data_IF_940633862595
#
_entry.id   IF_940633862595
#
_cell.length_a   1.000
_cell.length_b   1.000
_cell.length_c   1.000
_cell.angle_alpha   90.00
_cell.angle_beta   90.00
_cell.angle_gamma   90.00
#
_symmetry.space_group_name_H-M   'P 1'
#
loop_
_entity.id
_entity.type
_entity.pdbx_description
1 polymer ?
#
# COMPACT_ATOMS: atom_id res chain seq x y z
N UNK A 1 -29.65 -25.53 -2.69
CA UNK A 1 -28.01 -24.89 -2.74
C UNK A 1 -26.97 -25.87 -3.25
N UNK A 2 -26.65 -25.43 -4.72
CA UNK A 2 -25.40 -26.36 -4.87
C UNK A 2 -24.15 -25.39 -4.49
N UNK A 3 -23.09 -26.86 -4.23
CA UNK A 3 -21.82 -26.18 -4.24
C UNK A 3 -21.04 -25.01 -4.80
N UNK A 4 -21.04 -24.37 -6.05
CA UNK A 4 -20.72 -23.62 -6.71
C UNK A 4 -21.52 -22.17 -6.69
N UNK A 5 -22.48 -22.45 -5.69
CA UNK A 5 -22.98 -21.11 -5.44
C UNK A 5 -22.26 -20.47 -4.22
N UNK A 6 -21.86 -21.58 -3.14
CA UNK A 6 -21.05 -21.60 -2.01
C UNK A 6 -20.09 -20.80 -2.56
N UNK A 7 -19.06 -21.16 -3.36
CA UNK A 7 -17.94 -21.21 -3.85
C UNK A 7 -17.57 -19.24 -4.28
N UNK A 8 -19.00 -19.37 -5.05
CA UNK A 8 -19.12 -18.46 -5.78
C UNK A 8 -19.48 -16.73 -4.88
N UNK A 9 -20.21 -17.23 -3.51
CA UNK A 9 -20.22 -16.06 -2.44
C UNK A 9 -19.19 -16.14 -1.66
N UNK A 10 -17.77 -17.09 -1.69
CA UNK A 10 -17.03 -17.07 -0.83
C UNK A 10 -15.75 -15.75 -1.54
N UNK A 11 -15.68 -15.82 -2.95
CA UNK A 11 -14.96 -15.26 -3.91
C UNK A 11 -15.35 -13.84 -3.92
N UNK A 12 -16.56 -13.52 -3.71
CA UNK A 12 -17.17 -12.58 -3.74
C UNK A 12 -16.81 -11.92 -2.56
N UNK A 13 -17.13 -12.53 -1.50
CA UNK A 13 -16.34 -11.73 -0.06
C UNK A 13 -14.68 -11.78 -0.01
N UNK A 14 -13.81 -12.66 -0.31
CA UNK A 14 -13.13 -12.03 -0.42
C UNK A 14 -12.39 -10.82 -1.37
N UNK A 15 -12.81 -10.96 -2.25
CA UNK A 15 -12.57 -10.05 -3.18
C UNK A 15 -13.05 -8.20 -3.15
N UNK A 16 -13.94 -8.20 -2.14
CA UNK A 16 -14.85 -7.20 -1.63
C UNK A 16 -13.72 -7.04 -0.21
N UNK A 17 -13.94 -7.73 0.88
CA UNK A 17 -12.87 -7.82 1.45
C UNK A 17 -11.29 -7.22 0.80
N UNK A 18 -10.44 -7.21 0.10
CA UNK A 18 -9.40 -6.74 0.09
C UNK A 18 -9.63 -5.66 -0.86
N UNK A 19 -10.62 -5.51 -1.76
CA UNK A 19 -10.77 -3.84 -2.17
C UNK A 19 -11.03 -2.84 -0.95
N UNK A 20 -11.63 -3.32 -0.27
CA UNK A 20 -12.13 -2.41 0.89
C UNK A 20 -10.72 -2.14 1.86
N UNK A 21 -10.46 -3.29 2.31
CA UNK A 21 -9.05 -3.58 3.08
C UNK A 21 -8.07 -2.47 2.30
N UNK A 22 -7.80 -2.42 0.69
CA UNK A 22 -6.91 -1.43 0.47
C UNK A 22 -7.32 -0.17 -0.12
N UNK A 23 -8.55 0.37 0.09
CA UNK A 23 -9.17 1.42 -0.23
C UNK A 23 -8.42 2.26 1.79
N UNK A 24 -9.11 1.43 2.76
CA UNK A 24 -8.93 1.59 4.14
C UNK A 24 -7.62 2.24 4.25
N UNK A 25 -6.83 1.50 3.80
CA UNK A 25 -5.35 1.11 3.50
C UNK A 25 -4.70 2.44 3.26
N UNK A 26 -4.81 3.21 1.96
CA UNK A 26 -4.70 4.28 0.85
C UNK A 26 -4.99 5.40 1.73
N UNK A 27 -6.51 5.57 2.24
CA UNK A 27 -7.00 6.58 2.99
C UNK A 27 -6.15 7.14 4.28
N UNK A 28 -5.92 6.05 4.82
CA UNK A 28 -5.12 5.73 6.21
C UNK A 28 -3.62 6.55 6.15
N UNK A 29 -2.81 5.81 5.11
CA UNK A 29 -1.62 6.39 4.61
C UNK A 29 -1.73 7.79 4.22
N UNK A 30 -2.99 8.23 3.52
CA UNK A 30 -3.31 9.86 2.84
C UNK A 30 -3.45 10.15 4.18
N UNK A 31 -3.80 9.87 5.44
CA UNK A 31 -4.11 10.86 6.15
C UNK A 31 -3.12 10.89 7.08
N UNK A 32 -2.19 10.15 7.09
CA UNK A 32 -0.64 9.99 8.02
C UNK A 32 0.23 10.98 7.08
N UNK A 33 0.47 10.66 5.79
CA UNK A 33 0.99 11.90 4.81
C UNK A 33 0.69 13.73 5.15
N UNK A 34 -0.41 13.53 5.68
CA UNK A 34 -1.23 15.17 5.54
C UNK A 34 -0.71 15.52 7.09
N UNK A 35 -0.59 14.63 8.06
CA UNK A 35 0.25 15.12 9.30
C UNK A 35 1.46 14.74 8.89
N UNK A 36 2.14 14.29 8.44
CA UNK A 36 3.81 14.29 8.15
C UNK A 36 3.80 15.52 7.34
N UNK A 37 3.25 15.92 6.41
CA UNK A 37 3.76 16.84 5.54
C UNK A 37 3.17 18.57 6.06
N UNK A 38 2.35 18.44 7.54
CA UNK A 38 2.04 19.64 7.99
C UNK A 38 3.49 19.74 9.39
N UNK A 39 4.03 17.97 9.57
CA UNK A 39 4.99 18.52 10.47
C UNK A 39 6.23 19.17 10.13
N UNK A 40 6.69 18.25 8.85
CA UNK A 40 7.72 18.65 7.92
C UNK A 40 7.78 20.32 7.24
N UNK A 41 6.31 20.60 6.84
CA UNK A 41 6.49 22.19 6.51
C UNK A 41 7.03 23.06 8.06
N UNK A 42 5.94 22.80 9.02
CA UNK A 42 6.55 23.51 10.33
C UNK A 42 8.09 23.50 10.52
N UNK A 43 8.83 22.09 10.33
CA UNK A 43 10.44 22.31 10.53
C UNK A 43 10.92 22.64 9.75
N UNK A 44 10.33 22.52 8.29
CA UNK A 44 11.47 23.44 7.22
C UNK A 44 11.20 24.79 7.48
N UNK A 45 10.29 25.65 7.75
CA UNK A 45 9.84 26.62 7.76
C UNK A 45 10.69 27.45 8.63
N UNK A 46 10.83 26.72 9.77
CA UNK A 46 11.29 26.78 11.11
C UNK A 46 12.57 27.06 11.21
N UNK A 47 13.36 28.19 11.72
CA UNK A 47 14.91 28.54 11.55
C UNK A 47 15.66 27.39 12.61
N UNK A 48 15.60 25.94 12.80
CA UNK A 48 16.63 25.42 13.95
C UNK A 48 17.00 24.35 13.29
N UNK A 49 18.26 24.21 13.14
CA UNK A 49 19.34 22.96 13.54
C UNK A 49 19.26 21.99 11.81
N UNK A 50 20.62 22.15 11.57
CA UNK A 50 21.13 21.14 10.76
C UNK A 50 20.36 19.91 10.53
N UNK A 51 20.82 19.11 12.01
CA UNK A 51 20.23 17.80 12.74
C UNK A 51 18.80 17.67 12.49
N UNK A 52 17.73 18.59 12.54
CA UNK A 52 16.26 18.45 12.34
C UNK A 52 16.18 18.60 10.84
N UNK A 53 16.89 19.34 10.14
CA UNK A 53 16.32 19.07 8.62
C UNK A 53 16.99 17.75 7.96
N UNK A 54 18.38 16.63 8.58
CA UNK A 54 18.21 15.72 8.29
C UNK A 54 17.28 14.65 8.74
N UNK A 55 16.97 14.57 9.73
CA UNK A 55 15.67 13.97 10.13
C UNK A 55 14.24 14.07 9.40
N UNK A 56 14.37 15.28 8.77
CA UNK A 56 13.17 15.94 8.16
C UNK A 56 13.29 15.19 6.88
N UNK A 57 14.55 14.83 6.48
CA UNK A 57 14.67 14.30 4.78
C UNK A 57 14.35 12.54 4.95
N UNK A 58 15.04 12.11 6.21
CA UNK A 58 14.97 10.84 6.39
C UNK A 58 13.48 10.15 6.05
N UNK A 59 12.99 11.19 7.52
CA UNK A 59 11.32 10.71 7.35
C UNK A 59 10.37 10.79 6.19
N UNK A 60 10.83 11.74 4.42
CA UNK A 60 10.08 12.27 3.82
C UNK A 60 10.64 11.22 2.72
N UNK A 61 12.07 10.23 2.97
CA UNK A 61 12.56 9.18 2.23
C UNK A 61 11.87 8.39 2.31
N UNK A 62 11.37 7.67 3.13
CA UNK A 62 11.06 6.76 3.88
C UNK A 62 9.17 7.02 3.74
N UNK A 63 8.74 7.82 3.79
CA UNK A 63 7.29 7.81 3.32
C UNK A 63 7.02 7.55 2.08
N UNK A 64 7.97 8.29 1.03
CA UNK A 64 8.38 8.02 -0.56
C UNK A 64 7.91 6.58 -0.97
N UNK A 65 9.06 5.89 -0.04
CA UNK A 65 8.99 4.69 -0.33
C UNK A 65 7.63 3.76 0.03
N UNK A 66 6.37 3.62 1.35
CA UNK A 66 5.65 3.88 1.54
C UNK A 66 4.51 4.09 0.70
N UNK A 67 4.35 5.41 0.05
CA UNK A 67 3.97 5.24 -0.94
C UNK A 67 3.50 4.86 -2.45
N UNK A 68 5.16 4.04 -2.50
CA UNK A 68 5.12 3.39 -3.97
C UNK A 68 4.99 1.95 -3.75
N UNK A 69 4.93 1.81 -2.42
CA UNK A 69 4.60 0.59 -1.94
C UNK A 69 2.97 0.58 -2.36
N UNK A 70 2.37 1.19 -1.75
CA UNK A 70 1.06 1.41 -1.83
C UNK A 70 0.52 1.56 -3.02
N UNK A 71 1.03 2.73 -4.27
CA UNK A 71 0.76 2.81 -5.89
C UNK A 71 0.73 1.61 -6.17
N UNK A 72 1.68 0.72 -6.06
CA UNK A 72 2.05 -1.05 -6.84
C UNK A 72 1.16 -1.29 -6.23
N UNK A 73 0.36 -1.45 -4.73
CA UNK A 73 -0.56 -2.42 -5.17
C UNK A 73 -1.95 -1.99 -5.02
N UNK A 74 -2.02 -0.66 -5.83
CA UNK A 74 -3.19 -0.14 -6.40
C UNK A 74 -3.24 -0.30 -7.90
N UNK A 75 -1.79 -0.30 -8.34
CA UNK A 75 -2.03 -0.78 -9.76
C UNK A 75 -2.60 -1.88 -9.44
N UNK A 76 -1.61 -3.46 -9.01
CA UNK A 76 -2.23 -4.38 -9.25
C UNK A 76 -3.41 -4.89 -8.59
N UNK A 77 -4.60 -4.49 -8.22
CA UNK A 77 -6.01 -4.46 -7.74
C UNK A 77 -6.50 -3.54 -8.99
N UNK A 78 -6.37 -2.46 -9.72
CA UNK A 78 -6.22 -1.70 -10.20
C UNK A 78 -6.53 -2.47 -11.63
N UNK A 79 -5.53 -3.42 -12.06
CA UNK A 79 -4.71 -4.15 -13.28
C UNK A 79 -5.97 -5.11 -13.08
N UNK A 80 -6.25 -6.05 -11.82
CA UNK A 80 -6.91 -7.25 -11.44
C UNK A 80 -9.05 -6.79 -11.69
N UNK A 81 -8.89 -5.67 -11.17
CA UNK A 81 -10.69 -5.28 -11.72
C UNK A 81 -11.07 -4.70 -12.74
N UNK A 82 -9.90 -3.46 -13.62
CA UNK A 82 -10.26 -3.09 -14.24
C UNK A 82 -10.27 -3.38 -15.46
N UNK A 83 -8.74 -4.10 -15.83
CA UNK A 83 -8.11 -4.80 -17.29
C UNK A 83 -8.49 -6.17 -17.21
N UNK A 84 -8.84 -7.12 -16.14
CA UNK A 84 -8.92 -8.50 -16.23
C UNK A 84 -10.83 -8.69 -15.56
N UNK A 85 -11.79 -7.24 -15.48
CA UNK A 85 -12.94 -7.72 -14.90
C UNK A 85 -14.08 -8.40 -15.88
N UNK A 86 -13.79 -9.10 -16.61
CA UNK A 86 -14.74 -9.84 -17.65
C UNK A 86 -15.79 -10.95 -16.70
N UNK A 87 -15.05 -11.59 -15.89
CA UNK A 87 -15.61 -12.40 -14.24
C UNK A 87 -14.60 -12.11 -13.13
N UNK A 88 -15.90 -11.98 -11.84
CA UNK A 88 -15.18 -12.01 -10.74
C UNK A 88 -13.85 -13.42 -10.64
N UNK A 89 -14.28 -14.34 -11.00
CA UNK A 89 -13.45 -15.79 -11.32
C UNK A 89 -12.03 -15.41 -12.13
N UNK A 90 -11.87 -14.50 -13.09
CA UNK A 90 -10.79 -13.97 -14.09
C UNK A 90 -10.49 -13.22 -12.81
N UNK A 91 -11.01 -12.00 -12.67
CA UNK A 91 -10.38 -11.41 -11.22
C UNK A 91 -9.79 -12.52 -10.03
N UNK A 92 -10.22 -13.30 -9.31
CA UNK A 92 -9.80 -14.07 -8.40
C UNK A 92 -8.66 -14.74 -8.94
N UNK A 93 -8.09 -15.62 -10.48
CA UNK A 93 -7.30 -16.17 -10.63
C UNK A 93 -6.39 -15.08 -11.15
N UNK A 94 -6.38 -13.70 -11.31
CA UNK A 94 -5.43 -12.85 -11.77
C UNK A 94 -4.88 -12.70 -10.50
N UNK A 95 -5.03 -12.41 -9.39
CA UNK A 95 -4.68 -12.63 -7.64
C UNK A 95 -3.95 -13.93 -7.52
N UNK A 96 -4.11 -15.29 -7.97
CA UNK A 96 -3.14 -16.42 -7.91
C UNK A 96 -2.49 -16.23 -8.81
N UNK A 97 -2.03 -15.37 -9.62
CA UNK A 97 -1.06 -15.60 -10.91
C UNK A 97 -0.03 -14.91 -10.17
N UNK A 98 1.22 -16.08 -10.26
CA UNK A 98 2.35 -16.52 -10.17
C UNK A 98 3.52 -15.12 -10.49
N UNK A 99 2.71 -15.00 -11.99
CA UNK A 99 3.84 -13.60 -11.97
C UNK A 99 3.35 -12.23 -11.23
N UNK A 100 2.52 -12.01 -9.73
CA UNK A 100 2.57 -11.26 -8.87
C UNK A 100 3.10 -11.49 -7.47
N UNK A 101 3.98 -12.55 -7.55
CA UNK A 101 4.87 -13.09 -6.58
C UNK A 101 6.35 -12.06 -6.40
N UNK A 102 6.64 -10.81 -7.45
CA UNK A 102 7.52 -9.69 -7.40
C UNK A 102 7.50 -8.92 -6.29
N UNK A 103 5.66 -9.12 -6.30
CA UNK A 103 4.76 -7.58 -5.10
C UNK A 103 5.15 -8.16 -3.77
N UNK A 104 5.09 -9.15 -3.38
CA UNK A 104 5.62 -9.57 -2.26
C UNK A 104 6.79 -9.87 -1.50
N UNK A 105 7.70 -10.13 -2.63
CA UNK A 105 9.30 -8.92 -2.21
C UNK A 105 9.26 -7.84 -2.02
N UNK A 106 8.93 -7.24 -2.97
CA UNK A 106 8.62 -5.95 -2.91
C UNK A 106 8.00 -5.28 -1.01
N UNK A 107 7.19 -5.84 -1.20
CA UNK A 107 6.40 -5.39 0.04
C UNK A 107 7.58 -6.30 1.45
N UNK A 108 8.05 -7.16 1.25
CA UNK A 108 9.00 -7.73 2.62
C UNK A 108 10.28 -6.77 2.48
N UNK A 109 10.46 -6.37 1.11
CA UNK A 109 11.59 -4.99 1.57
C UNK A 109 11.47 -3.83 2.12
N UNK A 110 10.01 -3.45 1.45
CA UNK A 110 9.73 -1.87 1.98
C UNK A 110 9.14 -2.19 3.47
N UNK A 111 8.97 -3.44 4.27
CA UNK A 111 8.86 -3.41 5.65
C UNK A 111 9.91 -3.46 6.24
N UNK A 112 11.03 -4.55 5.76
CA UNK A 112 12.36 -4.31 6.40
C UNK A 112 13.03 -3.53 6.07
N UNK A 113 13.20 -2.51 5.36
CA UNK A 113 13.73 -1.19 5.38
C UNK A 113 12.92 -0.16 6.09
N UNK A 114 11.78 -0.09 6.46
CA UNK A 114 11.03 0.60 7.47
C UNK A 114 12.02 0.40 8.63
N UNK A 115 11.47 -1.02 9.23
CA UNK A 115 12.37 -1.46 10.28
C UNK A 115 13.52 -0.92 10.80
N UNK A 116 14.46 -1.10 9.88
CA UNK A 116 15.66 -0.70 10.06
C UNK A 116 15.85 0.60 9.81
N UNK A 117 15.15 1.41 9.43
CA UNK A 117 15.03 3.27 9.49
C UNK A 117 14.57 3.56 11.20
N UNK A 118 13.44 2.96 11.18
CA UNK A 118 12.86 3.02 12.73
C UNK A 118 13.84 3.29 13.56
N UNK A 119 15.10 2.10 13.63
CA UNK A 119 15.76 1.88 14.13
C UNK A 119 17.25 2.65 14.34
N UNK A 120 17.21 3.36 13.22
CA UNK A 120 18.35 4.28 13.33
C UNK A 120 18.21 5.73 13.78
N UNK A 121 16.84 5.74 13.92
CA UNK A 121 15.76 7.43 14.10
C UNK A 121 16.35 7.51 15.68
#
# INVERSE_FOLDING_TARGET
>A
MSSSEEQAELIYQALDGYLNSLCLESLMHGLYTAVLLSGLSNMLFNKRGRNRLFMAAIIGVLYSFETVHLGVRWYWVRQAFIVNGDSRMAIYQSFLNEDYRWMWAVSGVFASMNILIADVS
#
